data_IF_286344262806
#
_entry.id   IF_286344262806
#
_cell.length_a   1.000
_cell.length_b   1.000
_cell.length_c   1.000
_cell.angle_alpha   90.00
_cell.angle_beta   90.00
_cell.angle_gamma   90.00
#
_symmetry.space_group_name_H-M   'P 1'
#
loop_
_entity.id
_entity.type
_entity.pdbx_description
1 polymer ?
#
# COMPACT_ATOMS: atom_id res chain seq x y z
N UNK A 1 12.65 68.24 -1.36
CA UNK A 1 11.17 67.27 -2.00
C UNK A 1 10.35 67.50 -0.75
N UNK A 2 9.14 68.53 -1.10
CA UNK A 2 8.22 68.50 0.55
C UNK A 2 6.97 67.35 -0.13
N UNK A 3 6.89 66.95 1.58
CA UNK A 3 6.02 65.98 2.10
C UNK A 3 4.88 66.52 1.44
N UNK A 4 4.33 67.05 0.96
CA UNK A 4 3.24 67.55 -0.12
C UNK A 4 2.99 67.22 -1.22
N UNK A 5 4.07 67.35 -1.93
CA UNK A 5 4.47 66.78 -3.80
C UNK A 5 4.52 65.34 -3.54
N UNK A 6 4.68 64.69 -2.54
CA UNK A 6 4.97 63.45 -2.39
C UNK A 6 3.18 62.23 -2.52
N UNK A 7 2.66 62.99 -1.50
CA UNK A 7 1.48 62.53 -1.61
C UNK A 7 0.19 62.82 -2.56
N UNK A 8 0.64 64.47 -3.31
CA UNK A 8 0.01 64.36 -4.72
C UNK A 8 0.00 63.10 -6.38
N UNK A 9 1.58 62.98 -5.76
CA UNK A 9 1.78 62.24 -6.99
C UNK A 9 1.44 60.47 -6.46
N UNK A 10 1.29 59.93 -5.65
CA UNK A 10 0.50 58.98 -5.29
C UNK A 10 -0.96 58.46 -4.99
N UNK A 11 -1.85 60.24 -5.22
CA UNK A 11 -3.52 60.02 -5.16
C UNK A 11 -3.84 59.80 -6.65
N UNK A 12 -2.83 60.33 -7.76
CA UNK A 12 -2.45 60.78 -8.90
C UNK A 12 -2.38 59.48 -10.00
N UNK A 13 -1.38 58.92 -9.56
CA UNK A 13 -1.24 57.15 -9.56
C UNK A 13 -2.20 56.38 -9.41
N UNK A 14 -2.69 56.52 -8.18
CA UNK A 14 -4.33 55.63 -7.64
C UNK A 14 -5.46 56.31 -8.54
N UNK A 15 -5.72 57.68 -9.06
CA UNK A 15 -6.69 57.80 -9.77
C UNK A 15 -6.66 56.78 -11.32
N UNK A 16 -5.52 56.53 -11.57
CA UNK A 16 -5.06 56.38 -13.10
C UNK A 16 -5.35 54.80 -12.89
N UNK A 17 -4.67 54.05 -11.83
CA UNK A 17 -5.29 52.56 -11.53
C UNK A 17 -6.84 52.32 -11.61
N UNK A 18 -7.39 53.18 -11.29
CA UNK A 18 -8.72 52.90 -11.07
C UNK A 18 -9.28 53.16 -12.31
N UNK A 19 -9.29 53.88 -12.50
CA UNK A 19 -9.90 54.62 -14.36
C UNK A 19 -9.32 53.80 -15.38
N UNK A 20 -8.55 52.85 -15.52
CA UNK A 20 -7.87 51.91 -15.79
C UNK A 20 -9.08 50.71 -15.80
N UNK A 21 -9.34 50.25 -14.39
CA UNK A 21 -9.82 49.30 -14.34
C UNK A 21 -11.05 49.26 -14.53
N UNK A 22 -11.96 49.74 -14.42
CA UNK A 22 -13.17 50.34 -14.68
C UNK A 22 -13.50 50.65 -16.27
N UNK A 23 -12.10 51.19 -16.89
CA UNK A 23 -12.58 51.49 -18.54
C UNK A 23 -12.18 49.71 -19.01
N UNK A 24 -11.59 48.56 -18.80
CA UNK A 24 -11.78 47.34 -18.94
C UNK A 24 -12.85 46.20 -18.58
N UNK A 25 -13.66 47.07 -17.88
CA UNK A 25 -14.82 46.08 -17.52
C UNK A 25 -16.23 46.85 -18.29
N UNK A 26 -15.90 47.89 -19.18
CA UNK A 26 -17.17 48.28 -20.24
C UNK A 26 -17.30 47.14 -21.43
N UNK A 27 -18.62 46.76 -21.29
CA UNK A 27 -19.04 45.57 -22.06
C UNK A 27 -18.21 46.20 -23.52
N UNK A 28 -18.04 46.14 -24.23
CA UNK A 28 -17.54 46.34 -25.93
C UNK A 28 -19.10 45.78 -26.40
N UNK A 29 -19.86 46.80 -27.02
CA UNK A 29 -21.45 47.07 -27.73
C UNK A 29 -20.83 46.34 -28.76
N UNK A 30 -20.75 45.19 -29.20
CA UNK A 30 -20.78 44.94 -30.65
C UNK A 30 -21.62 45.68 -31.32
N UNK A 31 -21.97 46.38 -32.05
CA UNK A 31 -22.50 46.88 -33.10
C UNK A 31 -22.49 45.82 -34.77
N UNK A 32 -23.46 44.53 -34.14
CA UNK A 32 -23.64 43.45 -35.34
C UNK A 32 -24.97 44.34 -35.13
N UNK A 33 -24.87 45.40 -36.08
CA UNK A 33 -25.68 45.50 -37.13
C UNK A 33 -25.76 45.23 -38.33
N UNK A 34 -26.73 43.99 -38.08
CA UNK A 34 -27.26 42.82 -38.63
C UNK A 34 -27.52 43.25 -40.30
N UNK A 35 -27.42 42.91 -41.42
CA UNK A 35 -27.82 43.10 -42.61
C UNK A 35 -29.01 42.85 -42.68
N UNK A 36 -29.82 43.02 -41.91
CA UNK A 36 -31.46 43.09 -42.08
C UNK A 36 -32.15 44.64 -42.31
N UNK A 37 -30.83 45.41 -42.14
CA UNK A 37 -31.39 47.08 -42.53
C UNK A 37 -31.37 47.51 -43.80
N UNK A 38 -30.49 46.73 -44.67
CA UNK A 38 -30.04 47.22 -46.10
C UNK A 38 -31.35 46.64 -47.19
N UNK A 39 -32.02 45.97 -46.78
CA UNK A 39 -33.59 45.29 -47.71
C UNK A 39 -34.48 46.19 -47.47
N UNK A 40 -34.77 47.24 -46.61
CA UNK A 40 -35.87 47.89 -46.51
C UNK A 40 -36.36 49.32 -47.80
N UNK A 41 -35.02 49.20 -48.54
CA UNK A 41 -35.08 50.22 -49.62
C UNK A 41 -35.43 50.04 -50.63
N UNK A 42 -36.71 49.33 -51.43
CA UNK A 42 -37.07 49.36 -52.83
C UNK A 42 -37.93 47.82 -53.21
N UNK A 43 -38.84 48.21 -53.26
CA UNK A 43 -39.77 47.70 -53.53
C UNK A 43 -41.11 47.13 -53.49
N UNK A 44 -42.17 48.39 -53.55
CA UNK A 44 -43.83 48.08 -53.42
C UNK A 44 -43.94 47.18 -54.34
N UNK A 45 -44.53 45.57 -53.85
CA UNK A 45 -45.13 45.07 -55.40
C UNK A 45 -45.82 43.94 -54.48
N UNK A 46 -46.83 43.77 -54.00
CA UNK A 46 -48.02 42.67 -53.44
C UNK A 46 -47.49 41.54 -52.20
N UNK A 47 -48.22 41.77 -51.65
CA UNK A 47 -48.25 41.35 -50.51
C UNK A 47 -48.17 39.84 -49.92
N UNK A 48 -46.70 39.41 -49.87
CA UNK A 48 -46.17 38.48 -49.66
C UNK A 48 -46.74 38.28 -47.62
N UNK A 49 -47.63 37.22 -47.24
CA UNK A 49 -48.09 37.65 -46.56
C UNK A 49 -46.54 36.51 -45.06
N UNK A 50 -46.15 37.16 -44.47
CA UNK A 50 -44.59 37.14 -43.89
C UNK A 50 -45.04 36.27 -42.49
N UNK A 51 -44.73 34.92 -42.52
CA UNK A 51 -44.73 34.36 -41.62
C UNK A 51 -44.31 34.28 -40.69
N UNK A 52 -43.98 35.08 -39.78
CA UNK A 52 -43.41 34.86 -38.43
C UNK A 52 -43.24 33.20 -37.91
N UNK A 53 -42.36 32.91 -37.82
CA UNK A 53 -41.59 31.47 -37.31
C UNK A 53 -40.43 32.17 -36.23
N UNK A 54 -40.74 31.57 -35.17
CA UNK A 54 -39.69 31.04 -33.97
C UNK A 54 -38.57 30.39 -34.97
N UNK A 55 -37.49 30.19 -35.06
CA UNK A 55 -36.15 29.61 -35.27
C UNK A 55 -35.32 29.71 -34.41
N UNK A 56 -34.79 28.29 -33.85
CA UNK A 56 -34.12 28.40 -32.64
C UNK A 56 -33.14 27.39 -33.20
N UNK A 57 -31.40 27.69 -33.14
CA UNK A 57 -30.64 27.13 -33.86
C UNK A 57 -29.88 26.46 -33.29
N UNK A 58 -29.72 24.92 -32.80
CA UNK A 58 -29.97 23.60 -31.96
C UNK A 58 -28.09 23.92 -32.62
N UNK A 59 -27.27 23.91 -31.42
CA UNK A 59 -25.83 23.81 -31.26
C UNK A 59 -25.83 22.67 -30.65
N UNK A 60 -24.61 21.74 -31.08
CA UNK A 60 -24.11 20.77 -30.44
C UNK A 60 -23.56 21.06 -29.52
N UNK A 61 -23.75 20.58 -27.98
CA UNK A 61 -23.05 20.53 -26.68
C UNK A 61 -23.13 19.59 -26.14
N UNK A 62 -21.48 19.53 -25.48
CA UNK A 62 -21.36 18.62 -24.72
C UNK A 62 -21.89 18.50 -23.37
N UNK A 63 -22.74 17.10 -23.10
CA UNK A 63 -23.51 16.47 -22.07
C UNK A 63 -22.51 16.02 -21.42
N UNK A 64 -21.80 16.29 -19.90
CA UNK A 64 -21.07 15.48 -19.06
C UNK A 64 -22.01 14.97 -18.21
N UNK A 65 -22.28 13.79 -17.99
CA UNK A 65 -22.84 13.20 -17.19
C UNK A 65 -22.19 12.48 -15.88
N UNK A 66 -22.04 12.77 -14.56
CA UNK A 66 -20.94 12.56 -13.40
C UNK A 66 -22.40 11.35 -12.58
N UNK A 67 -21.53 10.53 -12.60
CA UNK A 67 -22.26 9.38 -11.74
C UNK A 67 -21.32 9.37 -10.02
N UNK A 68 -21.82 9.71 -9.14
CA UNK A 68 -21.01 9.64 -7.92
C UNK A 68 -21.71 8.15 -7.15
N UNK A 69 -20.93 7.38 -6.99
CA UNK A 69 -21.25 5.59 -6.57
C UNK A 69 -20.09 5.45 -5.20
N UNK A 70 -20.74 4.88 -4.17
CA UNK A 70 -19.92 4.45 -2.69
C UNK A 70 -19.46 3.51 -2.81
N UNK A 71 -18.59 2.79 -2.47
CA UNK A 71 -18.07 1.43 -2.49
C UNK A 71 -17.29 1.32 -1.20
N UNK A 72 -17.15 0.06 -0.80
CA UNK A 72 -16.18 -0.61 0.12
C UNK A 72 -15.06 -1.13 0.09
N UNK A 73 -13.41 -0.64 0.20
CA UNK A 73 -12.49 -1.27 -0.31
C UNK A 73 -11.96 -2.70 0.60
N UNK A 74 -12.20 -3.95 0.35
CA UNK A 74 -11.87 -5.46 0.61
C UNK A 74 -10.41 -5.34 0.82
N UNK A 75 -9.64 -5.79 2.10
CA UNK A 75 -8.46 -6.26 0.98
C UNK A 75 -8.62 -7.56 0.66
N UNK A 76 -7.59 -7.82 -0.12
CA UNK A 76 -7.86 -9.41 -1.18
C UNK A 76 -7.79 -10.87 -0.50
N UNK A 77 -6.62 -10.38 0.78
CA UNK A 77 -6.00 -11.65 1.77
C UNK A 77 -6.35 -10.73 3.10
N UNK A 78 -7.28 -11.08 4.15
CA UNK A 78 -7.13 -10.60 5.79
C UNK A 78 -6.88 -12.04 6.26
N UNK A 79 -6.62 -12.21 7.62
CA UNK A 79 -6.18 -13.55 8.19
C UNK A 79 -5.32 -12.86 9.58
N UNK A 80 -6.06 -13.24 10.98
CA UNK A 80 -5.74 -13.16 12.09
C UNK A 80 -4.64 -13.87 12.89
N UNK A 81 -3.52 -13.61 13.20
CA UNK A 81 -2.73 -14.56 13.55
C UNK A 81 -2.62 -14.40 15.21
N UNK A 82 -2.48 -15.92 15.46
CA UNK A 82 -2.12 -16.24 17.08
C UNK A 82 -0.98 -16.88 17.15
N UNK A 83 -0.63 -16.96 18.51
CA UNK A 83 0.49 -18.54 18.62
C UNK A 83 -0.33 -19.48 18.61
N UNK A 84 0.87 -20.77 18.10
CA UNK A 84 0.09 -21.95 18.49
C UNK A 84 0.49 -22.67 19.47
N UNK A 85 1.29 -22.18 20.08
CA UNK A 85 1.71 -22.28 21.62
C UNK A 85 1.66 -20.96 22.74
N UNK A 86 1.50 -21.73 24.00
CA UNK A 86 1.25 -20.44 25.11
C UNK A 86 2.18 -20.06 25.34
N UNK A 87 2.37 -18.47 26.01
CA UNK A 87 3.38 -18.62 27.08
C UNK A 87 3.43 -16.61 27.39
N UNK A 88 4.72 -16.30 27.68
CA UNK A 88 4.83 -14.74 27.54
C UNK A 88 5.50 -14.15 26.74
N UNK A 89 4.71 -13.48 25.78
CA UNK A 89 5.73 -12.33 24.78
C UNK A 89 6.75 -11.98 25.60
N UNK A 90 7.91 -12.00 24.84
CA UNK A 90 9.17 -11.69 24.77
C UNK A 90 9.63 -10.62 23.69
N UNK A 91 9.18 -10.28 22.71
CA UNK A 91 9.41 -9.48 21.95
C UNK A 91 7.99 -9.34 20.63
N UNK A 92 8.20 -7.60 20.54
CA UNK A 92 7.08 -7.52 19.40
C UNK A 92 7.96 -6.89 18.53
N UNK A 93 7.69 -6.86 16.84
CA UNK A 93 9.23 -6.28 16.42
C UNK A 93 7.90 -5.90 15.23
N UNK A 94 7.04 -5.23 15.52
CA UNK A 94 6.04 -4.77 14.14
C UNK A 94 5.05 -3.74 15.33
N UNK A 95 5.01 -2.32 14.01
CA UNK A 95 4.30 -1.67 14.24
C UNK A 95 2.49 -1.65 13.80
N UNK A 96 1.43 -1.40 14.13
CA UNK A 96 0.40 -0.63 13.51
C UNK A 96 0.38 -0.12 12.29
N UNK A 97 -0.02 -0.39 11.03
CA UNK A 97 -0.07 -0.10 10.05
C UNK A 97 1.15 0.13 8.87
N UNK A 98 2.54 -0.46 9.80
CA UNK A 98 2.96 -0.78 8.50
C UNK A 98 3.33 -1.88 7.63
N UNK A 99 4.01 -1.84 6.67
CA UNK A 99 4.69 -3.29 5.70
C UNK A 99 5.52 -3.65 6.21
N UNK A 100 5.06 -5.35 6.11
CA UNK A 100 5.72 -6.55 6.39
C UNK A 100 6.13 -7.42 5.15
N UNK A 101 7.35 -8.39 5.45
CA UNK A 101 7.17 -9.36 4.29
C UNK A 101 6.54 -10.82 4.79
N UNK A 102 6.36 -10.96 3.77
CA UNK A 102 6.48 -12.69 3.82
C UNK A 102 7.83 -13.16 5.07
N UNK A 103 7.27 -13.97 5.70
CA UNK A 103 8.29 -14.70 7.03
C UNK A 103 9.27 -13.75 7.90
N UNK A 104 9.04 -12.51 7.56
CA UNK A 104 9.24 -11.16 8.70
C UNK A 104 8.48 -11.99 9.95
N UNK A 105 9.71 -11.77 11.41
CA UNK A 105 9.49 -12.57 12.65
C UNK A 105 8.60 -11.07 13.18
N UNK A 106 7.19 -11.38 13.26
CA UNK A 106 6.46 -10.17 14.36
C UNK A 106 6.44 -9.93 15.61
N UNK A 107 6.42 -11.67 16.35
CA UNK A 107 6.10 -11.57 17.57
C UNK A 107 7.24 -13.00 18.22
N UNK A 108 7.68 -12.79 19.29
CA UNK A 108 8.07 -14.37 19.92
C UNK A 108 7.50 -14.26 21.45
N UNK A 109 7.64 -15.98 21.53
CA UNK A 109 7.01 -15.91 23.36
C UNK A 109 8.57 -16.52 23.46
N UNK A 110 8.61 -16.25 24.77
CA UNK A 110 9.79 -16.79 25.93
C UNK A 110 10.18 -18.40 25.50
N UNK A 111 11.24 -19.36 24.61
CA UNK A 111 11.43 -20.01 24.44
C UNK A 111 12.69 -20.23 25.11
N UNK A 112 13.22 -19.75 25.65
CA UNK A 112 14.61 -20.48 26.63
C UNK A 112 14.66 -21.66 26.80
N UNK A 113 13.17 -22.34 28.12
CA UNK A 113 13.39 -23.87 27.86
C UNK A 113 13.93 -24.56 26.97
N UNK A 114 13.20 -24.65 25.76
CA UNK A 114 13.19 -25.28 24.22
C UNK A 114 14.66 -24.65 23.93
N UNK A 115 15.02 -23.84 23.93
CA UNK A 115 16.55 -23.77 23.21
C UNK A 115 17.89 -24.34 24.17
N UNK A 116 17.55 -24.60 25.63
CA UNK A 116 18.22 -25.31 26.50
C UNK A 116 18.11 -26.75 26.13
N UNK A 117 17.02 -27.02 26.05
CA UNK A 117 16.76 -28.65 25.41
C UNK A 117 17.21 -28.95 24.50
N UNK A 118 17.66 -28.02 23.20
CA UNK A 118 17.92 -28.06 22.01
C UNK A 118 19.64 -27.89 21.90
N UNK A 119 20.22 -26.83 22.68
CA UNK A 119 21.50 -27.08 23.30
C UNK A 119 22.17 -28.81 23.92
N UNK A 120 20.91 -29.31 25.19
CA UNK A 120 21.43 -30.11 25.22
C UNK A 120 21.67 -31.27 24.43
N UNK A 121 20.38 -31.93 23.80
CA UNK A 121 20.59 -32.48 22.58
C UNK A 121 21.51 -32.71 21.62
N UNK A 122 21.87 -30.92 21.02
CA UNK A 122 23.17 -30.81 20.10
C UNK A 122 24.36 -31.61 20.77
N UNK A 123 24.75 -31.30 21.97
CA UNK A 123 25.77 -31.48 22.98
C UNK A 123 25.65 -33.26 22.94
N UNK A 124 24.62 -33.89 22.78
CA UNK A 124 24.81 -35.48 23.24
C UNK A 124 25.03 -36.14 21.48
N UNK A 125 24.45 -35.16 20.32
CA UNK A 125 24.82 -35.77 18.44
C UNK A 125 26.18 -35.76 18.43
N UNK A 126 27.11 -35.31 18.98
CA UNK A 126 28.80 -34.89 18.85
C UNK A 126 29.03 -36.26 18.97
N UNK A 127 28.41 -36.61 20.45
CA UNK A 127 28.87 -37.97 20.96
C UNK A 127 28.12 -39.19 20.60
N UNK A 128 26.91 -39.25 20.53
CA UNK A 128 26.39 -40.12 19.21
C UNK A 128 27.16 -40.61 17.86
N UNK A 129 28.03 -39.12 17.22
CA UNK A 129 28.29 -39.09 15.83
C UNK A 129 29.34 -39.95 15.77
N UNK A 130 29.99 -39.46 17.09
CA UNK A 130 31.73 -40.49 17.44
C UNK A 130 31.30 -41.36 17.34
N UNK A 131 30.50 -42.25 18.51
CA UNK A 131 29.82 -43.41 18.49
C UNK A 131 29.94 -44.10 17.65
N UNK A 132 29.15 -43.49 16.41
CA UNK A 132 28.74 -44.22 15.12
C UNK A 132 29.96 -44.87 14.15
N UNK A 133 30.85 -43.77 14.09
CA UNK A 133 32.05 -43.35 13.48
C UNK A 133 33.20 -44.66 14.19
N UNK A 134 32.96 -44.57 15.57
CA UNK A 134 34.20 -45.90 16.29
C UNK A 134 33.63 -47.30 15.94
N UNK A 135 32.19 -47.72 15.93
CA UNK A 135 31.44 -48.79 15.70
C UNK A 135 31.89 -49.18 14.23
N UNK A 136 31.44 -48.29 13.16
CA UNK A 136 31.58 -48.66 11.87
C UNK A 136 32.93 -48.95 11.66
N UNK A 137 34.06 -48.36 12.02
CA UNK A 137 35.42 -48.51 11.87
C UNK A 137 36.14 -49.93 12.59
N UNK A 138 35.47 -50.52 13.73
CA UNK A 138 35.35 -51.60 14.15
C UNK A 138 34.96 -52.67 13.58
N UNK A 139 33.57 -52.52 12.73
CA UNK A 139 32.68 -53.19 11.77
C UNK A 139 33.81 -53.84 11.09
N UNK A 140 34.07 -52.46 10.53
CA UNK A 140 35.03 -53.06 8.96
C UNK A 140 36.07 -54.17 9.44
N UNK A 141 36.89 -54.13 10.71
CA UNK A 141 37.33 -55.27 11.20
C UNK A 141 37.19 -55.96 11.95
N UNK A 142 35.87 -56.43 11.53
CA UNK A 142 34.82 -57.61 12.16
C UNK A 142 34.96 -57.94 13.70
N UNK A 143 35.38 -56.37 14.43
CA UNK A 143 35.27 -56.20 15.81
C UNK A 143 34.32 -56.20 16.90
N UNK A 144 32.86 -56.23 15.79
CA UNK A 144 31.82 -55.67 16.32
C UNK A 144 30.61 -56.74 15.54
N UNK A 145 29.68 -56.87 15.89
CA UNK A 145 28.61 -57.48 15.34
C UNK A 145 27.78 -56.20 14.48
N UNK A 146 27.62 -56.50 13.31
CA UNK A 146 26.54 -56.04 12.54
C UNK A 146 25.30 -55.47 13.86
N UNK A 147 24.47 -55.63 14.44
CA UNK A 147 23.39 -55.81 15.30
C UNK A 147 24.11 -54.50 15.90
N UNK A 148 25.06 -54.55 16.55
CA UNK A 148 25.79 -53.80 17.80
C UNK A 148 26.13 -52.27 16.77
N UNK A 149 26.52 -52.54 15.59
CA UNK A 149 26.75 -51.03 14.47
C UNK A 149 24.98 -50.14 14.01
N UNK A 150 24.25 -51.37 13.96
CA UNK A 150 22.69 -50.65 13.23
C UNK A 150 22.12 -50.40 14.96
N UNK A 151 22.85 -50.90 16.46
CA UNK A 151 22.01 -50.09 17.13
C UNK A 151 22.01 -48.38 17.43
N UNK A 152 23.65 -48.39 17.61
CA UNK A 152 23.53 -47.00 17.71
C UNK A 152 24.08 -46.21 16.64
N UNK A 153 23.36 -46.23 15.12
CA UNK A 153 22.65 -45.83 14.27
C UNK A 153 21.49 -45.28 14.12
N UNK A 154 20.78 -46.50 14.76
CA UNK A 154 19.17 -46.25 15.44
C UNK A 154 19.46 -45.04 16.30
N UNK A 155 20.27 -45.27 17.40
CA UNK A 155 20.40 -44.68 18.56
C UNK A 155 20.43 -42.75 18.37
N UNK A 156 21.44 -42.59 17.09
CA UNK A 156 21.66 -41.35 16.52
C UNK A 156 20.98 -41.01 15.41
N UNK A 157 19.91 -41.71 14.71
CA UNK A 157 18.81 -41.40 13.78
C UNK A 157 17.79 -41.00 15.10
N UNK A 158 17.28 -41.54 16.02
CA UNK A 158 16.71 -41.42 17.20
C UNK A 158 16.74 -40.11 17.60
N UNK A 159 18.12 -39.57 17.84
CA UNK A 159 18.54 -38.33 18.42
C UNK A 159 18.25 -37.65 17.53
N UNK A 160 18.44 -37.35 16.17
CA UNK A 160 18.05 -36.63 15.17
C UNK A 160 17.18 -35.74 15.12
N UNK A 161 15.95 -37.26 15.44
CA UNK A 161 14.33 -36.83 15.34
C UNK A 161 13.85 -35.88 16.36
N UNK A 162 14.83 -36.22 18.18
CA UNK A 162 14.14 -35.41 19.21
C UNK A 162 14.93 -34.26 18.56
N UNK A 163 16.06 -33.75 17.70
CA UNK A 163 16.68 -32.38 17.63
C UNK A 163 15.50 -31.59 16.70
N UNK A 164 15.56 -32.45 15.72
CA UNK A 164 13.63 -31.67 14.93
C UNK A 164 12.81 -31.51 15.80
N UNK A 165 11.92 -32.78 16.44
CA UNK A 165 11.14 -32.04 17.02
C UNK A 165 11.44 -30.58 18.38
N UNK A 166 12.48 -30.24 18.68
CA UNK A 166 12.49 -29.70 19.69
C UNK A 166 12.59 -28.37 18.72
N UNK A 167 13.24 -28.16 17.91
CA UNK A 167 13.00 -27.28 16.82
C UNK A 167 11.70 -26.80 15.96
N UNK A 168 10.61 -27.67 15.48
CA UNK A 168 9.53 -27.76 15.27
C UNK A 168 9.17 -26.77 16.33
N UNK A 169 8.83 -27.20 18.10
CA UNK A 169 8.49 -26.74 18.86
C UNK A 169 9.04 -24.70 19.04
N UNK A 170 10.20 -24.91 18.69
CA UNK A 170 10.52 -23.28 18.81
C UNK A 170 10.61 -22.50 17.85
N UNK A 171 9.91 -23.03 16.42
CA UNK A 171 9.12 -22.34 15.33
C UNK A 171 8.02 -22.12 15.51
N UNK A 172 7.34 -23.03 16.63
CA UNK A 172 5.88 -22.22 17.24
C UNK A 172 5.59 -21.25 17.70
N UNK A 173 7.18 -20.93 18.86
CA UNK A 173 6.97 -19.92 19.56
C UNK A 173 7.38 -18.95 18.73
N UNK A 174 7.32 -18.90 17.33
CA UNK A 174 7.70 -17.68 15.91
C UNK A 174 6.05 -17.04 15.86
N UNK A 175 5.80 -16.05 16.01
CA UNK A 175 4.62 -15.41 14.95
C UNK A 175 4.84 -14.74 13.99
N UNK A 176 4.86 -15.38 11.99
CA UNK A 176 5.55 -14.78 11.08
C UNK A 176 4.52 -14.30 10.31
N UNK A 177 4.55 -13.65 9.39
CA UNK A 177 3.55 -12.70 8.72
C UNK A 177 3.80 -14.31 7.64
N UNK A 178 2.48 -14.57 7.04
CA UNK A 178 2.25 -15.46 6.14
C UNK A 178 2.37 -15.04 4.30
N UNK A 179 2.23 -14.20 4.46
CA UNK A 179 2.45 -13.35 3.11
C UNK A 179 2.73 -11.57 3.59
N UNK A 180 3.16 -11.27 2.03
CA UNK A 180 3.66 -9.58 2.18
C UNK A 180 2.41 -8.76 2.74
N UNK A 181 1.85 -7.95 3.44
CA UNK A 181 0.72 -7.32 3.58
C UNK A 181 1.02 -6.08 4.81
N UNK A 182 0.11 -5.05 5.46
CA UNK A 182 -0.23 -4.36 6.58
C UNK A 182 -0.59 -4.92 7.40
N UNK A 183 -0.21 -4.62 8.94
CA UNK A 183 -0.96 -5.19 9.44
C UNK A 183 -1.41 -4.39 10.27
N UNK A 184 -2.67 -4.99 10.77
CA UNK A 184 -3.61 -4.30 11.08
C UNK A 184 -3.39 -3.63 12.50
N UNK A 185 -5.31 -3.44 13.28
CA UNK A 185 -5.15 -3.25 14.35
C UNK A 185 -5.21 -4.70 15.66
N UNK A 186 -4.39 -4.55 16.41
CA UNK A 186 -3.98 -5.59 17.53
C UNK A 186 -5.84 -6.11 18.44
#
# INVERSE_FOLDING_TARGET
MNKKTKWGIIILVGAGIIGGGIYSQLPKKNDELTAADKVMSGNKKKGRQILNVNAKVIKPQSLTDEFTTTGVLLPDEEVDLSFETSGKIVEINFEEGTSVKKGQLLAKVNDRQLQAQLQRLVSQLKLAEDRVFRQDALLKRDAVSKEAYEQVKTDLATLNADIEIIKANIELTELRAPFDGVIGLR
#
